data_IF_904020331948
#
_entry.id   IF_904020331948
#
_cell.length_a   1.000
_cell.length_b   1.000
_cell.length_c   1.000
_cell.angle_alpha   90.00
_cell.angle_beta   90.00
_cell.angle_gamma   90.00
#
_symmetry.space_group_name_H-M   'P 1'
#
loop_
_entity.id
_entity.type
_entity.pdbx_description
1 polymer ?
#
# COMPACT_ATOMS: atom_id res chain seq x y z
N UNK A 1 -5.49 -4.46 8.99
CA UNK A 1 -4.06 -5.18 10.26
C UNK A 1 -3.75 -4.40 10.58
N UNK A 2 -3.36 -4.42 12.00
CA UNK A 2 -2.53 -3.93 13.23
C UNK A 2 -1.05 -4.28 13.02
N UNK A 3 -0.33 -3.48 12.56
CA UNK A 3 1.30 -3.68 13.15
C UNK A 3 1.59 -3.63 14.14
N UNK A 4 1.90 -5.17 14.71
CA UNK A 4 2.70 -5.63 15.97
C UNK A 4 3.74 -4.48 15.93
N UNK A 5 4.40 -4.09 17.88
CA UNK A 5 4.91 -3.15 18.18
C UNK A 5 6.46 -3.30 17.63
N UNK A 6 6.60 -4.73 17.56
CA UNK A 6 8.06 -5.78 17.76
C UNK A 6 8.79 -5.03 16.31
N UNK A 7 6.97 -5.33 15.47
CA UNK A 7 7.50 -5.11 13.49
C UNK A 7 7.93 -3.58 13.02
N UNK A 8 7.15 -2.60 14.37
CA UNK A 8 7.23 -1.50 14.19
C UNK A 8 8.36 -0.93 14.73
N UNK A 9 9.09 -1.40 15.70
CA UNK A 9 10.67 -0.57 15.92
C UNK A 9 11.68 -1.49 15.04
N UNK A 10 11.11 -2.65 14.25
CA UNK A 10 12.38 -2.50 13.40
C UNK A 10 12.15 -2.14 12.05
N UNK A 11 10.79 -1.64 11.65
CA UNK A 11 10.55 -0.55 10.72
C UNK A 11 11.49 0.77 11.25
N UNK A 12 11.16 1.42 12.37
CA UNK A 12 11.84 2.66 12.16
C UNK A 12 13.17 2.63 12.52
N UNK A 13 13.78 1.25 12.77
CA UNK A 13 15.81 1.50 12.98
C UNK A 13 15.92 1.01 11.39
N UNK A 14 15.46 0.99 10.83
CA UNK A 14 15.72 0.83 9.68
C UNK A 14 15.70 2.04 8.45
N UNK A 15 14.46 2.91 8.69
CA UNK A 15 14.26 4.02 8.44
C UNK A 15 15.36 5.07 8.71
N UNK A 16 15.50 4.93 9.73
CA UNK A 16 16.86 6.26 10.91
C UNK A 16 17.83 5.98 10.47
N UNK A 17 18.25 4.30 9.76
CA UNK A 17 19.39 3.92 9.43
C UNK A 17 19.73 4.92 7.35
N UNK A 18 18.67 4.84 6.55
CA UNK A 18 18.77 5.26 5.13
C UNK A 18 18.25 6.41 5.13
N UNK A 19 17.72 7.01 6.23
CA UNK A 19 17.20 8.05 6.01
C UNK A 19 15.97 8.63 4.90
N UNK A 20 15.29 9.90 4.56
CA UNK A 20 13.95 10.25 4.26
C UNK A 20 14.20 10.20 2.65
N UNK A 21 15.52 10.62 2.20
CA UNK A 21 15.61 10.55 0.53
C UNK A 21 15.85 8.79 -0.02
N UNK A 22 16.37 8.28 0.84
CA UNK A 22 16.60 6.67 0.34
C UNK A 22 15.49 5.99 0.28
N UNK A 23 14.79 6.08 1.23
CA UNK A 23 13.55 5.55 1.83
C UNK A 23 12.01 6.11 0.37
N UNK A 24 12.32 7.20 1.00
CA UNK A 24 11.39 8.00 -0.71
C UNK A 24 11.09 7.40 -1.99
N UNK A 25 12.60 7.18 -2.30
CA UNK A 25 12.90 6.84 -3.58
C UNK A 25 12.59 5.22 -3.91
N UNK A 26 13.11 4.14 -2.60
CA UNK A 26 12.07 2.77 -2.31
C UNK A 26 11.16 2.96 -2.42
N UNK A 27 10.00 3.63 -1.87
CA UNK A 27 9.03 3.29 -1.95
C UNK A 27 8.03 3.66 -3.22
N UNK A 28 9.18 4.65 -3.95
CA UNK A 28 8.63 4.70 -5.74
C UNK A 28 8.93 3.33 -6.16
N UNK A 29 10.11 2.82 -6.22
CA UNK A 29 10.26 1.50 -6.52
C UNK A 29 9.18 -0.13 -6.07
N UNK A 30 9.02 0.52 -5.01
CA UNK A 30 7.98 -0.76 -4.66
C UNK A 30 6.48 -0.44 -5.07
N UNK A 31 6.48 0.94 -4.76
CA UNK A 31 4.75 1.01 -5.62
C UNK A 31 4.83 0.19 -7.09
N UNK A 32 5.88 0.91 -7.60
CA UNK A 32 5.94 0.26 -9.23
C UNK A 32 6.14 -1.19 -9.26
N UNK A 33 7.02 -1.92 -8.65
CA UNK A 33 6.79 -3.12 -8.85
C UNK A 33 5.61 -4.07 -8.28
N UNK A 34 4.37 -3.32 -6.92
CA UNK A 34 2.76 -3.55 -6.48
C UNK A 34 2.51 -3.46 -8.25
N UNK A 35 2.37 -2.21 -8.42
CA UNK A 35 1.79 -2.22 -9.97
C UNK A 35 1.95 -3.15 -10.93
N UNK A 36 3.05 -3.50 -11.50
CA UNK A 36 3.14 -4.85 -12.22
C UNK A 36 2.73 -6.26 -11.49
N UNK A 37 2.67 -6.57 -10.39
CA UNK A 37 2.30 -7.78 -10.12
C UNK A 37 0.74 -7.54 -10.40
N UNK A 38 0.20 -6.80 -10.18
CA UNK A 38 -1.53 -6.39 -10.16
C UNK A 38 -1.94 -6.48 -11.48
N UNK A 39 -0.93 -6.04 -12.18
CA UNK A 39 -1.22 -6.29 -13.64
C UNK A 39 -1.10 -7.34 -14.04
N UNK A 40 -0.29 -8.42 -13.54
CA UNK A 40 0.18 -9.95 -14.13
C UNK A 40 -1.47 -10.79 -13.78
N UNK A 41 -1.52 -10.55 -12.43
CA UNK A 41 -2.47 -11.08 -11.70
C UNK A 41 -3.94 -11.11 -12.74
N UNK A 42 -3.84 -9.57 -13.45
CA UNK A 42 -5.57 -8.99 -14.07
C UNK A 42 -5.36 -10.00 -15.38
N UNK A 43 -4.33 -10.12 -16.15
CA UNK A 43 -3.68 -11.12 -17.07
C UNK A 43 -3.98 -12.26 -17.20
N UNK A 44 -3.40 -13.00 -15.53
CA UNK A 44 -4.22 -14.19 -15.58
C UNK A 44 -5.14 -14.65 -15.24
N UNK A 45 -5.99 -13.73 -14.45
CA UNK A 45 -7.23 -13.91 -14.47
C UNK A 45 -8.27 -14.00 -15.68
N UNK A 46 -7.51 -13.36 -16.68
CA UNK A 46 -8.85 -13.22 -17.91
C UNK A 46 -7.77 -14.34 -18.94
N UNK A 47 -7.01 -15.25 -18.43
CA UNK A 47 -6.54 -16.17 -19.35
C UNK A 47 -5.34 -15.79 -20.49
N UNK A 48 -4.57 -14.81 -20.04
CA UNK A 48 -3.84 -14.15 -21.08
C UNK A 48 -2.16 -14.29 -21.28
N UNK A 49 -2.20 -14.94 -20.16
CA UNK A 49 -0.68 -16.12 -19.55
C UNK A 49 -0.99 -17.39 -18.63
N UNK A 50 0.12 -18.10 -18.82
CA UNK A 50 0.48 -19.40 -18.53
C UNK A 50 0.90 -19.35 -17.32
N UNK A 51 1.08 -18.25 -16.24
CA UNK A 51 1.26 -18.40 -15.21
C UNK A 51 -0.06 -18.64 -14.54
N UNK A 52 0.00 -19.58 -13.54
CA UNK A 52 -1.08 -19.89 -12.75
C UNK A 52 -1.45 -18.26 -11.59
N UNK A 53 -3.01 -18.04 -11.49
CA UNK A 53 -3.77 -16.89 -10.77
C UNK A 53 -3.28 -17.19 -9.50
N UNK A 54 -2.40 -18.45 -8.84
CA UNK A 54 -2.58 -18.52 -7.66
C UNK A 54 -0.82 -18.02 -7.23
N UNK A 55 0.09 -17.90 -8.44
CA UNK A 55 1.36 -18.18 -7.86
C UNK A 55 1.61 -16.10 -8.07
N UNK A 56 0.94 -15.82 -8.78
CA UNK A 56 0.14 -13.71 -9.17
C UNK A 56 -0.11 -13.69 -8.19
N UNK A 57 -0.96 -14.20 -7.37
CA UNK A 57 -1.72 -13.48 -5.80
C UNK A 57 -0.51 -13.71 -4.88
N UNK A 58 0.05 -15.00 -4.47
CA UNK A 58 1.26 -14.42 -3.83
C UNK A 58 2.39 -13.58 -4.42
N UNK A 59 2.36 -13.18 -5.39
CA UNK A 59 3.39 -12.09 -5.72
C UNK A 59 2.97 -10.55 -5.13
N UNK A 60 1.67 -10.43 -5.57
CA UNK A 60 0.99 -9.19 -4.97
C UNK A 60 1.34 -9.25 -3.80
N UNK A 61 0.88 -10.25 -2.50
CA UNK A 61 0.76 -10.50 -1.15
C UNK A 61 2.43 -9.93 -0.97
N UNK A 62 3.22 -10.13 -1.57
CA UNK A 62 5.05 -9.88 -1.15
C UNK A 62 5.17 -7.99 -1.78
N UNK A 63 5.09 -8.08 -2.63
CA UNK A 63 4.59 -6.91 -2.74
C UNK A 63 3.90 -5.67 -2.09
N UNK A 64 3.21 -6.09 -1.33
CA UNK A 64 1.77 -5.24 -0.36
C UNK A 64 2.81 -5.18 0.50
N UNK A 65 3.45 -6.29 0.79
CA UNK A 65 4.15 -5.92 2.16
C UNK A 65 5.12 -5.42 1.95
N UNK A 66 6.15 -5.11 0.90
CA UNK A 66 7.34 -3.97 0.75
C UNK A 66 6.72 -3.25 0.37
N UNK A 67 5.27 -2.53 -0.12
CA UNK A 67 5.12 -0.63 -0.14
C UNK A 67 4.55 -0.98 1.46
N UNK A 68 3.96 -1.54 2.54
CA UNK A 68 3.60 -1.00 3.45
C UNK A 68 4.53 -0.87 4.20
N UNK A 69 5.85 -1.39 4.41
CA UNK A 69 6.88 -1.47 5.03
C UNK A 69 7.67 -0.27 4.75
N UNK A 70 7.46 0.17 3.15
CA UNK A 70 7.75 2.04 2.93
C UNK A 70 7.31 2.82 3.95
N UNK A 71 5.87 2.68 3.55
CA UNK A 71 4.90 3.86 3.60
C UNK A 71 4.76 4.27 5.58
N UNK A 72 5.14 2.90 5.84
CA UNK A 72 5.30 2.96 7.75
C UNK A 72 6.45 3.72 7.33
N UNK A 73 7.47 4.05 7.41
CA UNK A 73 8.86 4.02 7.20
C UNK A 73 8.75 5.90 6.76
N UNK A 74 7.69 5.80 5.64
CA UNK A 74 7.86 7.72 5.27
C UNK A 74 6.97 8.20 5.92
N UNK A 75 6.16 7.48 6.97
CA UNK A 75 5.08 8.48 7.98
C UNK A 75 5.67 8.55 8.74
N UNK A 76 6.61 7.60 9.52
CA UNK A 76 7.46 7.65 10.52
C UNK A 76 8.54 8.78 10.60
N UNK A 77 9.21 8.81 8.93
CA UNK A 77 10.41 10.02 8.18
C UNK A 77 9.43 11.21 8.97
N UNK A 78 8.31 11.33 7.92
CA UNK A 78 7.76 12.68 7.73
C UNK A 78 7.05 13.19 8.57
N UNK A 79 6.91 14.70 8.05
CA UNK A 79 6.35 15.57 9.39
C UNK A 79 4.63 15.80 8.73
N UNK A 80 4.18 14.38 8.81
CA UNK A 80 2.34 14.60 8.74
C UNK A 80 1.64 14.44 9.52
N UNK A 81 1.12 16.11 10.55
CA UNK A 81 0.33 16.27 11.39
C UNK A 81 -0.80 16.48 11.12
N UNK A 82 -1.51 16.18 9.62
CA UNK A 82 -3.01 15.96 9.74
C UNK A 82 -3.36 14.74 9.01
N UNK A 83 -2.39 14.00 8.78
CA UNK A 83 -2.94 12.34 7.91
C UNK A 83 -4.32 11.52 8.25
N UNK A 84 -4.53 11.64 10.01
CA UNK A 84 -5.14 10.98 10.33
C UNK A 84 -6.46 11.41 9.93
N UNK A 85 -6.48 12.90 10.36
CA UNK A 85 -8.02 13.65 9.97
C UNK A 85 -8.28 13.68 8.71
N UNK A 86 -7.08 13.75 7.35
CA UNK A 86 -7.30 13.57 6.32
C UNK A 86 -8.09 11.84 5.67
N UNK A 87 -7.65 10.83 6.31
CA UNK A 87 -8.14 9.64 5.92
C UNK A 87 -9.56 9.86 6.31
N UNK A 88 -9.49 10.24 7.53
CA UNK A 88 -11.19 9.94 8.06
C UNK A 88 -11.84 10.65 7.52
N UNK A 89 -11.39 12.01 6.91
CA UNK A 89 -12.51 12.82 6.05
C UNK A 89 -12.66 12.45 4.73
N UNK A 90 -11.27 12.18 4.42
CA UNK A 90 -11.61 10.74 2.71
C UNK A 90 -12.81 9.81 2.61
N UNK A 91 -12.80 9.15 3.90
CA UNK A 91 -13.65 7.78 3.75
C UNK A 91 -15.08 8.13 4.34
N UNK A 92 -15.03 9.18 5.03
CA UNK A 92 -16.61 9.88 5.29
C UNK A 92 -17.02 10.47 4.00
N UNK A 93 -16.66 11.11 2.93
CA UNK A 93 -16.89 11.71 1.69
C UNK A 93 -17.01 10.52 0.73
N UNK A 94 -16.67 9.13 0.74
CA UNK A 94 -16.73 8.60 0.25
C UNK A 94 -17.77 7.46 0.34
N UNK A 95 -18.47 7.47 2.17
CA UNK A 95 -19.45 6.90 2.47
C UNK A 95 -21.12 7.35 1.70
N UNK A 96 -20.63 8.88 1.87
CA UNK A 96 -21.55 9.79 1.75
C UNK A 96 -21.97 9.48 0.15
N UNK A 97 -21.05 9.22 -0.71
CA UNK A 97 -21.39 8.70 -2.10
C UNK A 97 -21.74 7.61 -2.49
N UNK A 98 -21.54 6.82 -1.77
CA UNK A 98 -22.21 5.44 -1.64
C UNK A 98 -24.07 5.31 -0.87
N UNK A 99 -24.20 6.39 -0.35
CA UNK A 99 -25.36 6.89 0.16
C UNK A 99 -26.40 7.59 -1.17
N UNK A 100 -25.64 8.30 -1.53
CA UNK A 100 -26.11 9.25 -2.77
C UNK A 100 -26.39 8.39 -3.70
N UNK A 101 -25.62 7.42 -4.44
CA UNK A 101 -26.01 6.58 -5.60
C UNK A 101 -26.70 5.32 -4.94
N UNK A 102 -26.83 4.93 -3.82
CA UNK A 102 -28.01 3.96 -3.69
C UNK A 102 -29.12 4.51 -3.82
N UNK A 103 -29.77 6.64 -3.57
CA UNK A 103 -30.67 6.75 -3.58
C UNK A 103 -31.32 6.85 -4.89
N UNK A 104 -30.19 6.54 -5.80
CA UNK A 104 -30.61 7.27 -7.16
C UNK A 104 -30.97 5.76 -8.12
N UNK A 105 -30.80 4.38 -7.47
CA UNK A 105 -31.81 3.57 -7.46
C UNK A 105 -32.83 3.42 -7.84
#
# INVERSE_FOLDING_TARGET
>A
MRVPEVLIKKIFKIANHYGEDAQVDMLIEEMSELTKALLKNRRAQKGQTDTPVRATVNAIEEEVADVLIMLHQIIYLGDFEDLEDIIEEKLDRQLERIEAEKEQQ
#
